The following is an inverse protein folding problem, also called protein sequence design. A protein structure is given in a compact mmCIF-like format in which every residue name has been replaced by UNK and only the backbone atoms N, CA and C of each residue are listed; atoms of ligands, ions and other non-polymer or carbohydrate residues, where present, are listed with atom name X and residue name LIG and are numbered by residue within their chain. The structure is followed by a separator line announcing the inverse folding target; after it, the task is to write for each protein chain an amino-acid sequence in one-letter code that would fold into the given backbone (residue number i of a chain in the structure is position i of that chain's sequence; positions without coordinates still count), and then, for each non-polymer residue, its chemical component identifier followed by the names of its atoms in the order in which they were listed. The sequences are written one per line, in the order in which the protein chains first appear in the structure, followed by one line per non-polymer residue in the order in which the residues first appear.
data_IF_773334077341
#
_entry.id   IF_773334077341
#
_cell.length_a   1.000
_cell.length_b   1.000
_cell.length_c   1.000
_cell.angle_alpha   90.00
_cell.angle_beta   90.00
_cell.angle_gamma   90.00
#
_symmetry.space_group_name_H-M   'P 1'
#
loop_
_entity.id
_entity.type
_entity.pdbx_description
1 polymer ?
#
# COMPACT_ATOMS: atom_id res chain seq x y z
N UNK A 1 -26.59 10.80 16.49
CA UNK A 1 -25.61 10.69 17.56
C UNK A 1 -24.76 10.76 17.13
N UNK A 2 -23.96 10.54 16.80
CA UNK A 2 -23.26 9.94 15.79
C UNK A 2 -22.15 9.66 16.79
N UNK A 3 -21.83 8.42 17.69
CA UNK A 3 -20.52 8.26 18.10
C UNK A 3 -19.12 8.01 17.49
N UNK A 4 -18.71 9.20 16.95
CA UNK A 4 -17.46 8.40 16.60
C UNK A 4 -16.65 7.72 17.32
N UNK A 5 -16.24 5.95 17.13
CA UNK A 5 -15.73 6.00 18.37
C UNK A 5 -14.17 6.18 18.29
N UNK A 6 -13.70 7.09 19.79
CA UNK A 6 -12.25 7.54 19.37
C UNK A 6 -11.62 5.59 19.88
N UNK A 7 -11.05 5.03 18.72
CA UNK A 7 -10.20 3.88 18.82
C UNK A 7 -8.65 4.84 19.26
N UNK A 8 -8.19 4.31 20.16
CA UNK A 8 -6.82 4.48 20.85
C UNK A 8 -6.02 4.30 20.08
N UNK A 9 -4.68 5.40 19.35
CA UNK A 9 -3.82 4.78 18.48
C UNK A 9 -2.98 3.81 18.44
N UNK A 10 -3.44 2.94 19.68
CA UNK A 10 -2.46 1.58 20.23
C UNK A 10 -3.11 0.53 19.84
N UNK A 11 -4.78 0.63 19.35
CA UNK A 11 -5.22 -0.90 19.03
C UNK A 11 -5.09 -1.15 17.79
N UNK A 12 -5.28 -0.54 16.88
CA UNK A 12 -4.77 -0.77 15.53
C UNK A 12 -3.40 -1.83 15.53
N UNK A 13 -2.46 -1.31 16.17
CA UNK A 13 -1.20 -2.24 16.35
C UNK A 13 -1.71 -3.51 17.64
N UNK A 14 -1.57 -3.16 18.30
CA UNK A 14 -2.47 -4.84 19.03
C UNK A 14 -3.47 -5.48 18.29
N UNK A 15 -4.44 -5.41 17.33
CA UNK A 15 -4.86 -5.82 16.56
C UNK A 15 -4.14 -6.63 15.26
N UNK A 16 -3.36 -5.71 14.87
CA UNK A 16 -2.32 -6.41 13.59
C UNK A 16 -1.14 -7.21 14.29
N UNK A 17 -0.84 -7.57 15.26
CA UNK A 17 -0.52 -8.42 16.59
C UNK A 17 -0.98 -9.52 16.39
N UNK A 18 -2.23 -9.76 16.16
CA UNK A 18 -3.33 -10.95 16.31
C UNK A 18 -3.35 -11.38 14.89
N UNK A 19 -3.09 -10.58 13.83
CA UNK A 19 -3.35 -10.99 12.33
C UNK A 19 -1.92 -11.36 11.48
N UNK A 20 -1.99 -12.87 11.11
CA UNK A 20 -0.98 -13.59 10.53
C UNK A 20 -0.17 -12.44 10.04
N UNK A 21 1.13 -12.38 9.81
CA UNK A 21 2.20 -11.71 9.05
C UNK A 21 1.57 -11.42 7.69
N UNK A 22 1.34 -12.48 6.98
CA UNK A 22 1.33 -13.39 6.01
C UNK A 22 -0.24 -12.41 5.37
N UNK A 23 -1.16 -12.71 6.62
CA UNK A 23 -2.68 -11.16 6.00
C UNK A 23 -2.29 -10.36 6.00
N UNK A 24 -1.45 -9.48 6.97
CA UNK A 24 -1.17 -8.01 6.92
C UNK A 24 -0.16 -7.99 5.44
N UNK A 25 0.87 -8.93 4.80
CA UNK A 25 1.33 -9.04 3.58
C UNK A 25 0.70 -8.59 2.40
N UNK A 26 -0.60 -9.25 2.26
CA UNK A 26 -1.68 -9.81 1.78
C UNK A 26 -2.64 -8.47 1.60
N UNK A 27 -2.68 -7.64 2.80
CA UNK A 27 -3.46 -6.50 2.64
C UNK A 27 -2.53 -5.18 2.45
N UNK A 28 -1.04 -5.21 2.93
CA UNK A 28 -0.71 -4.28 2.13
C UNK A 28 -0.06 -4.41 0.73
N UNK A 29 -0.12 -5.54 0.27
CA UNK A 29 -0.44 -5.42 -1.42
C UNK A 29 -1.66 -5.00 -1.92
N UNK A 30 -2.63 -5.24 -1.37
CA UNK A 30 -3.91 -4.73 -1.65
C UNK A 30 -3.84 -3.17 -1.49
N UNK A 31 -3.78 -2.80 -0.43
CA UNK A 31 -3.99 -1.49 -0.60
C UNK A 31 -2.62 -0.94 -1.55
N UNK A 32 -1.47 -1.41 -1.66
CA UNK A 32 -0.80 -0.59 -2.90
C UNK A 32 -1.31 -0.70 -3.62
N UNK A 33 -2.08 -1.84 -3.93
CA UNK A 33 -2.84 -1.79 -5.78
C UNK A 33 -3.52 -0.85 -5.63
N UNK A 34 -4.29 -0.45 -4.99
CA UNK A 34 -5.52 0.69 -4.52
C UNK A 34 -4.88 2.02 -4.72
N UNK A 35 -3.87 2.23 -3.85
CA UNK A 35 -3.09 3.55 -4.34
C UNK A 35 -2.78 3.43 -5.84
N UNK A 36 -2.04 1.98 -5.98
CA UNK A 36 -2.03 2.43 -7.64
C UNK A 36 -2.71 2.46 -8.55
N UNK A 37 -3.90 2.56 -8.10
CA UNK A 37 -5.03 2.35 -9.32
C UNK A 37 -5.60 4.34 -9.41
N UNK A 38 -5.83 4.55 -7.86
CA UNK A 38 -6.36 6.17 -7.44
C UNK A 38 -5.68 6.87 -8.20
N UNK A 39 -3.95 6.58 -8.09
CA UNK A 39 -2.79 7.76 -8.66
C UNK A 39 -3.43 7.64 -9.68
N UNK A 40 -3.48 6.61 -11.19
CA UNK A 40 -3.75 6.48 -12.31
C UNK A 40 -4.04 7.10 -12.84
N UNK A 41 -5.46 7.07 -11.93
CA UNK A 41 -7.10 7.75 -12.17
C UNK A 41 -6.56 9.12 -12.09
N UNK A 42 -5.94 10.13 -11.43
CA UNK A 42 -5.37 11.02 -11.05
C UNK A 42 -4.61 11.33 -12.23
N UNK A 43 -3.72 10.96 -12.81
CA UNK A 43 -2.91 10.95 -14.04
C UNK A 43 -3.47 10.86 -15.09
N UNK A 44 -4.11 10.08 -15.36
CA UNK A 44 -5.36 9.77 -16.40
C UNK A 44 -6.54 11.32 -16.93
N UNK A 45 -6.73 11.54 -15.61
CA UNK A 45 -7.37 12.68 -15.52
C UNK A 45 -6.69 14.21 -16.04
N UNK A 46 -5.81 14.19 -15.63
CA UNK A 46 -4.46 15.26 -15.87
C UNK A 46 -4.38 15.31 -17.05
N UNK A 47 -3.80 13.95 -17.67
CA UNK A 47 -3.32 13.79 -19.25
C UNK A 47 -4.40 14.01 -20.40
N UNK A 48 -5.71 13.89 -19.67
CA UNK A 48 -7.08 14.06 -20.73
C UNK A 48 -7.15 16.03 -20.47
N UNK A 49 -7.03 16.74 -19.30
CA UNK A 49 -6.92 18.13 -19.28
C UNK A 49 -5.97 18.35 -20.47
N UNK A 50 -4.47 17.95 -20.50
CA UNK A 50 -3.73 19.08 -21.23
C UNK A 50 -3.05 18.44 -22.37
N UNK A 51 -3.82 17.37 -22.85
CA UNK A 51 -3.50 16.66 -24.79
C UNK A 51 -2.16 15.85 -24.20
N UNK A 52 -2.04 15.15 -22.82
CA UNK A 52 -0.93 14.02 -22.64
C UNK A 52 -1.35 12.64 -23.27
N UNK A 53 -0.24 11.75 -23.88
CA UNK A 53 -0.56 10.45 -23.74
C UNK A 53 -0.87 9.71 -23.26
N UNK A 54 -1.47 7.92 -23.34
CA UNK A 54 -1.56 7.20 -22.73
C UNK A 54 0.06 6.52 -22.50
N UNK A 55 0.89 6.98 -23.24
CA UNK A 55 2.23 6.30 -23.37
C UNK A 55 2.93 7.32 -22.17
N UNK A 56 2.52 8.58 -22.29
CA UNK A 56 3.15 9.54 -21.03
C UNK A 56 2.53 8.49 -19.45
N UNK A 57 1.42 9.02 -19.31
CA UNK A 57 0.51 8.12 -18.56
C UNK A 57 1.45 7.14 -17.93
N UNK A 58 1.88 6.04 -18.75
CA UNK A 58 2.22 4.84 -18.30
C UNK A 58 3.48 5.26 -18.11
N UNK A 59 4.84 5.85 -18.62
CA UNK A 59 5.48 6.35 -18.09
C UNK A 59 5.60 6.58 -17.00
N UNK A 60 4.85 7.29 -16.69
CA UNK A 60 4.71 8.25 -14.75
C UNK A 60 3.85 7.36 -13.82
N UNK A 61 3.78 6.32 -14.42
CA UNK A 61 3.11 4.89 -13.58
C UNK A 61 4.39 4.31 -13.21
N UNK A 62 4.96 3.84 -14.07
CA UNK A 62 6.38 3.30 -13.93
C UNK A 62 7.06 3.99 -12.34
N UNK A 63 7.41 5.08 -12.40
CA UNK A 63 7.93 6.02 -11.58
C UNK A 63 7.76 5.94 -10.49
N UNK A 64 6.54 5.92 -10.39
CA UNK A 64 5.37 5.89 -9.25
C UNK A 64 5.28 4.12 -8.37
N UNK A 65 5.16 3.75 -9.58
CA UNK A 65 5.46 2.04 -9.01
C UNK A 65 7.03 1.69 -8.32
N UNK A 66 7.98 2.37 -8.72
CA UNK A 66 9.25 2.45 -8.07
C UNK A 66 9.37 3.14 -6.98
N UNK A 67 8.74 3.86 -6.70
CA UNK A 67 8.75 4.77 -5.62
C UNK A 67 7.94 4.56 -4.18
N UNK A 68 6.47 3.56 -4.93
CA UNK A 68 5.56 2.74 -3.53
C UNK A 68 6.16 1.78 -3.15
N UNK A 69 7.31 0.89 -3.81
CA UNK A 69 8.07 -0.17 -3.62
C UNK A 69 9.21 0.12 -2.65
N UNK A 70 9.81 1.18 -3.08
CA UNK A 70 10.87 1.86 -2.52
C UNK A 70 10.27 2.49 -0.97
N UNK A 71 8.84 3.03 -1.17
CA UNK A 71 8.50 3.65 0.53
C UNK A 71 7.86 2.40 0.99
N UNK A 72 7.39 1.38 0.86
CA UNK A 72 6.97 -0.17 1.67
C UNK A 72 8.09 -0.92 1.66
N UNK A 73 9.35 -1.00 1.19
CA UNK A 73 10.68 -2.04 1.25
C UNK A 73 10.45 -2.42 2.65
N UNK A 74 11.11 -1.31 3.56
CA UNK A 74 11.21 -1.54 4.89
C UNK A 74 10.25 -2.31 5.65
N UNK A 75 8.78 -2.02 5.49
CA UNK A 75 8.09 -2.79 6.08
C UNK A 75 7.48 -4.77 5.78
N UNK A 76 7.79 -4.25 3.63
CA UNK A 76 7.86 -5.76 3.37
C UNK A 76 8.68 -6.42 4.07
N UNK A 77 10.17 -5.92 4.32
CA UNK A 77 10.76 -6.52 5.13
C UNK A 77 10.95 -6.78 6.75
N UNK A 78 10.51 -6.24 7.33
CA UNK A 78 9.99 -6.82 8.48
C UNK A 78 8.59 -8.07 8.68
N UNK A 79 7.87 -7.68 8.06
CA UNK A 79 6.67 -8.67 7.87
C UNK A 79 7.52 -10.23 7.21
N UNK A 80 8.32 -9.79 6.13
CA UNK A 80 8.97 -11.35 5.80
C UNK A 80 9.74 -11.56 6.78
N UNK A 81 10.70 -10.74 7.48
CA UNK A 81 11.26 -11.74 8.93
C UNK A 81 10.84 -11.70 9.70
N UNK A 82 9.80 -11.31 10.19
CA UNK A 82 8.69 -12.37 11.06
C UNK A 82 7.85 -13.54 10.82
N UNK A 83 7.61 -14.00 9.26
CA UNK A 83 7.35 -15.00 8.69
C UNK A 83 8.68 -15.96 8.89
N UNK A 84 9.72 -15.77 8.84
CA UNK A 84 11.02 -15.96 8.64
C UNK A 84 11.32 -17.39 10.31
N UNK A 85 11.17 -16.05 11.14
CA UNK A 85 11.08 -16.26 12.67
C UNK A 85 10.26 -17.69 13.11
N UNK A 86 8.95 -17.12 12.25
CA UNK A 86 7.62 -18.37 12.42
C UNK A 86 7.83 -19.46 12.29
N UNK A 87 8.52 -19.44 11.05
CA UNK A 87 9.18 -21.34 10.62
C UNK A 87 9.90 -21.44 11.07
N UNK A 88 9.96 -22.35 12.45
CA UNK A 88 11.19 -23.50 12.77
C UNK A 88 11.72 -24.53 11.79
N UNK A 89 12.50 -24.61 11.12
CA UNK A 89 13.22 -25.50 10.84
C UNK A 89 13.09 -27.01 11.29
#
# INVERSE_FOLDING_TARGET
MDGQLYLPAGWARDLESRIDPSERLAELERDRAEAKAEIRDMVERLAGKHGATASDVTVAMRAIEHALVDLLSDQERGLQHEMEDLTPV
#
